data_IF_872965682376
#
_entry.id   IF_872965682376
#
_cell.length_a   1.000
_cell.length_b   1.000
_cell.length_c   1.000
_cell.angle_alpha   90.00
_cell.angle_beta   90.00
_cell.angle_gamma   90.00
#
_symmetry.space_group_name_H-M   'P 1'
#
loop_
_entity.id
_entity.type
_entity.pdbx_description
1 polymer ?
#
# COMPACT_ATOMS: atom_id res chain seq x y z
N UNK A 1 -12.41 14.26 14.37
CA UNK A 1 -11.54 13.52 13.75
C UNK A 1 -10.48 14.12 13.77
N UNK A 2 -9.62 13.76 14.32
CA UNK A 2 -7.96 13.78 13.74
C UNK A 2 -7.50 13.20 12.98
N UNK A 3 -6.90 13.59 11.53
CA UNK A 3 -6.33 12.65 10.39
C UNK A 3 -4.69 12.89 10.52
N UNK A 4 -3.78 12.06 10.55
CA UNK A 4 -2.43 12.05 9.93
C UNK A 4 -2.30 11.30 8.59
N UNK A 5 -2.13 12.33 7.44
CA UNK A 5 -1.50 11.95 6.30
C UNK A 5 0.35 11.26 6.15
N UNK A 6 0.30 10.13 5.38
CA UNK A 6 1.62 9.41 5.24
C UNK A 6 2.04 9.14 4.50
N UNK A 7 3.24 9.32 3.67
CA UNK A 7 3.69 9.15 2.57
C UNK A 7 5.29 8.10 2.83
N UNK A 8 4.77 7.30 2.20
CA UNK A 8 6.46 6.50 2.74
C UNK A 8 6.81 5.66 1.08
N UNK A 9 8.29 5.62 1.13
CA UNK A 9 8.47 4.85 0.26
C UNK A 9 9.05 2.65 0.28
N UNK A 10 8.62 2.45 -0.41
CA UNK A 10 9.00 0.81 0.18
C UNK A 10 10.12 0.39 -1.23
N UNK A 11 11.00 -0.45 -0.93
CA UNK A 11 11.54 -0.85 -2.30
C UNK A 11 11.71 -2.62 -1.98
N UNK A 12 11.72 -2.96 -3.25
CA UNK A 12 11.29 -4.68 -2.98
C UNK A 12 9.99 -5.00 -2.88
N UNK A 13 9.89 -6.25 -2.64
CA UNK A 13 8.54 -7.28 -1.93
C UNK A 13 8.80 -6.60 -0.33
N UNK A 14 7.33 -6.00 0.33
CA UNK A 14 6.92 -5.33 1.74
C UNK A 14 5.35 -5.87 2.05
N UNK A 15 5.41 -6.10 3.46
CA UNK A 15 4.09 -6.01 3.93
C UNK A 15 3.59 -4.47 4.65
N UNK A 16 2.81 -4.37 5.05
CA UNK A 16 1.97 -3.53 5.31
C UNK A 16 1.18 -4.22 6.32
N UNK A 17 1.65 -3.83 7.73
CA UNK A 17 0.56 -4.18 8.86
C UNK A 17 -0.49 -3.35 9.37
N UNK A 18 -1.69 -3.70 9.27
CA UNK A 18 -2.34 -2.57 9.22
C UNK A 18 -3.00 -2.59 10.73
N UNK A 19 -2.51 -3.09 11.41
CA UNK A 19 -2.86 -3.22 13.42
C UNK A 19 -1.65 -2.68 13.82
N UNK A 20 -0.81 -2.30 13.18
CA UNK A 20 0.70 -1.84 14.09
C UNK A 20 0.64 -0.52 13.47
N UNK A 21 -0.38 0.46 12.71
CA UNK A 21 0.29 1.80 12.02
C UNK A 21 0.13 2.89 12.99
N UNK A 22 1.03 3.41 13.94
CA UNK A 22 1.40 4.64 14.56
C UNK A 22 0.47 4.67 15.55
N UNK A 23 -0.30 4.14 16.51
CA UNK A 23 -1.06 4.06 17.65
C UNK A 23 -2.59 4.95 16.64
N UNK A 24 -2.93 4.73 15.82
CA UNK A 24 -4.21 5.15 15.19
C UNK A 24 -4.90 3.87 14.72
N UNK A 25 -6.24 4.42 14.82
CA UNK A 25 -7.43 4.38 15.11
C UNK A 25 -7.71 3.21 13.92
N UNK A 26 -6.50 3.65 12.55
CA UNK A 26 -7.02 2.41 11.41
C UNK A 26 -6.47 3.28 10.39
N UNK A 27 -6.57 3.07 8.61
CA UNK A 27 -6.72 3.54 8.02
C UNK A 27 -8.25 3.82 7.30
N UNK A 28 -8.47 5.27 6.78
CA UNK A 28 -9.66 5.36 5.98
C UNK A 28 -9.35 5.57 3.94
N UNK A 29 -8.14 5.55 3.81
CA UNK A 29 -7.37 5.86 2.50
C UNK A 29 -6.03 5.13 2.63
N UNK A 30 -6.14 3.93 1.87
CA UNK A 30 -4.74 3.67 1.14
C UNK A 30 -4.13 3.74 -0.21
N UNK A 31 -3.32 4.17 -0.71
CA UNK A 31 -2.82 3.91 -1.95
C UNK A 31 -1.50 3.43 -2.17
N UNK A 32 -1.56 2.33 -2.95
CA UNK A 32 -0.08 2.02 -3.18
C UNK A 32 0.24 1.33 -4.51
N UNK A 33 1.17 2.22 -4.95
CA UNK A 33 2.04 2.42 -6.54
C UNK A 33 3.22 1.91 -7.05
N UNK A 34 3.44 1.47 -8.12
CA UNK A 34 5.05 1.69 -8.56
C UNK A 34 5.73 3.11 -8.61
N UNK A 35 6.80 3.26 -8.30
CA UNK A 35 7.40 4.58 -8.81
C UNK A 35 7.63 4.97 -10.17
N UNK A 36 7.54 4.03 -11.15
CA UNK A 36 8.04 4.33 -12.47
C UNK A 36 6.68 3.46 -12.95
N UNK A 37 6.25 4.31 -14.23
CA UNK A 37 6.04 3.31 -15.12
C UNK A 37 5.69 2.26 -15.62
N UNK A 38 6.85 1.62 -16.04
CA UNK A 38 6.81 0.16 -16.30
C UNK A 38 6.78 -0.71 -15.55
N UNK A 39 6.94 -0.48 -13.76
CA UNK A 39 7.30 -1.60 -12.91
C UNK A 39 5.76 -1.79 -12.59
N UNK A 40 5.67 -3.17 -11.96
CA UNK A 40 4.39 -3.71 -11.50
C UNK A 40 4.44 -4.36 -10.60
N UNK A 41 3.63 -4.42 -9.63
CA UNK A 41 3.04 -5.19 -8.13
C UNK A 41 2.28 -6.06 -8.14
N UNK A 42 2.49 -6.68 -7.59
CA UNK A 42 1.12 -8.55 -6.98
C UNK A 42 1.13 -7.54 -5.57
N UNK A 43 -0.44 -8.13 -5.00
CA UNK A 43 -1.02 -7.83 -4.53
C UNK A 43 -1.12 -10.10 -3.66
N UNK A 44 -0.53 -9.90 -2.28
CA UNK A 44 -0.49 -11.16 -1.77
C UNK A 44 -0.45 -12.22 -2.98
N UNK A 45 0.85 -12.19 -4.06
CA UNK A 45 1.00 -13.37 -4.42
C UNK A 45 0.04 -13.61 -5.87
N UNK A 46 -0.97 -12.80 -5.97
CA UNK A 46 -2.68 -12.60 -6.79
C UNK A 46 -1.70 -11.75 -8.25
N UNK A 47 -1.41 -12.44 -9.41
CA UNK A 47 -0.94 -12.22 -10.83
C UNK A 47 -1.75 -11.98 -11.55
N UNK A 48 -3.56 -12.36 -10.85
CA UNK A 48 -4.44 -11.94 -12.14
C UNK A 48 -4.60 -10.05 -12.37
N UNK A 49 -4.60 -9.57 -10.85
CA UNK A 49 -4.34 -8.28 -10.79
C UNK A 49 -3.06 -7.30 -10.57
N UNK A 50 -2.50 -6.65 -11.85
CA UNK A 50 -1.47 -6.37 -11.91
C UNK A 50 -1.84 -4.73 -11.37
N UNK A 51 -1.36 -4.33 -10.35
CA UNK A 51 -0.89 -2.86 -9.70
C UNK A 51 0.23 -1.87 -10.47
N UNK A 52 -0.14 -1.50 -11.31
CA UNK A 52 0.72 -0.10 -12.14
C UNK A 52 0.66 1.20 -11.46
N UNK A 53 1.41 2.51 -12.04
CA UNK A 53 1.05 3.41 -12.18
C UNK A 53 0.08 4.46 -12.25
N UNK A 54 -0.56 3.66 -13.46
CA UNK A 54 -2.54 4.12 -13.86
C UNK A 54 -3.35 3.49 -13.04
N UNK A 55 -2.94 2.18 -12.24
CA UNK A 55 -3.57 1.46 -12.14
C UNK A 55 -3.48 0.81 -10.67
N UNK A 56 -3.37 1.93 -10.00
CA UNK A 56 -3.05 1.88 -8.07
C UNK A 56 -3.49 1.06 -7.59
N UNK A 57 -3.42 0.34 -6.59
CA UNK A 57 -3.96 -0.46 -5.37
C UNK A 57 -4.77 0.94 -4.75
N UNK A 58 -6.03 1.13 -4.55
CA UNK A 58 -6.66 1.95 -3.31
C UNK A 58 -7.57 1.10 -2.72
N UNK A 59 -8.09 1.64 -1.81
CA UNK A 59 -8.84 1.31 -0.59
C UNK A 59 -9.51 2.88 -0.01
N UNK A 60 -10.50 2.97 0.15
CA UNK A 60 -10.96 4.45 0.84
C UNK A 60 -12.30 3.76 1.16
N UNK A 61 -12.51 4.24 2.43
CA UNK A 61 -13.67 3.62 3.48
C UNK A 61 -13.81 4.74 4.48
N UNK A 62 -15.36 4.74 4.21
CA UNK A 62 -16.21 5.83 5.73
C UNK A 62 -15.24 5.22 7.03
N UNK A 63 -15.31 4.20 7.16
CA UNK A 63 -14.82 3.39 8.11
C UNK A 63 -13.28 2.74 8.52
N UNK A 64 -12.74 3.35 9.70
CA UNK A 64 -11.47 3.01 9.74
C UNK A 64 -11.14 1.48 9.65
N UNK A 65 -10.01 0.84 8.69
CA UNK A 65 -9.79 -0.26 8.50
C UNK A 65 -9.03 -0.93 9.40
N UNK A 66 -9.25 -1.81 10.20
CA UNK A 66 -8.35 -2.10 11.45
C UNK A 66 -7.85 -3.84 11.21
N UNK A 67 -6.74 -4.23 11.83
CA UNK A 67 -5.99 -5.05 11.43
C UNK A 67 -6.29 -5.84 10.33
N UNK A 68 -4.82 -6.61 9.46
CA UNK A 68 -4.44 -7.44 8.45
C UNK A 68 -3.11 -7.47 7.46
N UNK A 69 -2.67 -8.21 6.92
CA UNK A 69 -1.55 -8.00 6.51
C UNK A 69 -1.93 -7.87 4.86
N UNK A 70 -1.38 -6.74 4.20
CA UNK A 70 -1.25 -6.61 2.91
C UNK A 70 0.26 -7.05 2.32
N UNK A 71 0.82 -7.74 1.44
CA UNK A 71 1.99 -8.29 0.95
C UNK A 71 1.67 -7.76 -0.27
N UNK A 72 2.88 -6.81 -0.85
CA UNK A 72 2.94 -6.38 -2.06
C UNK A 72 4.45 -6.79 -2.46
N UNK A 73 4.62 -7.59 -4.00
CA UNK A 73 5.76 -7.77 -4.31
C UNK A 73 5.65 -7.10 -5.90
N UNK A 74 7.04 -7.20 -6.33
CA UNK A 74 7.36 -7.00 -7.98
C UNK A 74 7.03 -8.22 -8.63
N UNK A 75 6.20 -7.79 -9.66
CA UNK A 75 6.00 -8.86 -10.36
C UNK A 75 6.48 -9.27 -11.08
N UNK A 76 7.69 -8.44 -11.72
CA UNK A 76 9.17 -9.09 -12.14
C UNK A 76 10.09 -9.09 -11.47
N UNK A 77 10.93 -9.79 -10.59
CA UNK A 77 11.78 -9.79 -9.53
C UNK A 77 12.85 -8.94 -9.61
N UNK A 78 12.62 -7.97 -9.71
CA UNK A 78 13.19 -6.54 -9.45
C UNK A 78 13.63 -6.14 -8.30
N UNK A 79 14.41 -6.96 -7.64
CA UNK A 79 14.87 -6.48 -5.56
C UNK A 79 14.23 -4.94 -5.23
N UNK A 80 14.98 -4.40 -6.33
CA UNK A 80 15.37 -2.72 -6.45
C UNK A 80 13.89 -1.61 -6.76
N UNK A 81 12.91 -2.43 -7.61
CA UNK A 81 11.75 -1.64 -7.40
C UNK A 81 11.42 -0.66 -6.79
N UNK A 82 11.50 0.50 -6.72
CA UNK A 82 10.22 1.71 -5.66
C UNK A 82 8.92 1.62 -5.53
N UNK A 83 8.61 1.50 -4.74
CA UNK A 83 6.37 1.51 -4.42
C UNK A 83 6.24 2.71 -3.69
N UNK A 84 5.54 3.63 -3.88
CA UNK A 84 4.82 4.99 -3.34
C UNK A 84 3.49 4.24 -2.02
N UNK A 85 3.74 4.40 -0.81
CA UNK A 85 2.23 4.19 -0.52
C UNK A 85 2.00 5.68 0.31
N UNK A 86 1.21 5.52 0.12
CA UNK A 86 0.23 7.21 0.83
C UNK A 86 -1.34 6.29 1.63
N UNK A 87 -1.31 6.88 3.08
CA UNK A 87 -2.26 6.72 3.49
C UNK A 87 -2.79 7.76 4.55
N UNK A 88 -4.07 7.44 4.50
CA UNK A 88 -4.64 8.86 5.52
C UNK A 88 -5.05 7.68 6.82
N UNK A 89 -4.11 7.94 8.15
CA UNK A 89 -4.43 7.19 9.35
C UNK A 89 -5.49 8.45 9.99
N UNK A 90 -6.25 7.54 10.85
CA UNK A 90 -7.67 8.49 11.74
C UNK A 90 -6.82 8.29 13.27
N UNK A 91 -6.75 8.94 14.02
CA UNK A 91 -6.80 9.13 15.46
C UNK A 91 -7.92 8.73 16.53
#
# INVERSE_FOLDING_TARGET
>A
MQSLFQELQKTGMFTLDLSDINKCKGIVFLEVKPSKPTDKLVLNGNTDELITLDRPFKVETSFPIVNGLLTFKPFESDAKMKSIVRMLLVK
#
